data_IF_352029938835
#
_entry.id   IF_352029938835
#
_cell.length_a   1.000
_cell.length_b   1.000
_cell.length_c   1.000
_cell.angle_alpha   90.00
_cell.angle_beta   90.00
_cell.angle_gamma   90.00
#
_symmetry.space_group_name_H-M   'P 1'
#
loop_
_entity.id
_entity.type
_entity.pdbx_description
1 polymer ?
#
# COMPACT_ATOMS: atom_id res chain seq x y z
N UNK A 1 -27.78 9.74 -6.85
CA UNK A 1 -26.86 10.33 -7.64
C UNK A 1 -25.44 9.98 -8.37
N UNK A 2 -25.65 9.85 -9.47
CA UNK A 2 -24.48 9.50 -10.26
C UNK A 2 -23.58 10.46 -10.37
N UNK A 3 -21.93 9.80 -9.92
CA UNK A 3 -21.32 11.34 -9.44
C UNK A 3 -21.08 11.27 -10.39
N UNK A 4 -20.75 12.89 -11.09
CA UNK A 4 -20.27 13.38 -12.60
C UNK A 4 -19.11 13.25 -12.66
N UNK A 5 -18.87 12.95 -13.96
CA UNK A 5 -17.85 12.76 -14.02
C UNK A 5 -16.91 14.15 -13.50
N UNK A 6 -15.58 14.38 -13.48
CA UNK A 6 -14.98 15.49 -12.99
C UNK A 6 -14.95 15.80 -14.28
N UNK A 7 -15.32 17.51 -14.42
CA UNK A 7 -15.13 18.01 -15.75
C UNK A 7 -14.16 18.61 -15.81
N UNK A 8 -12.78 18.47 -15.58
CA UNK A 8 -11.67 18.63 -16.35
C UNK A 8 -10.55 18.00 -15.19
N UNK A 9 -9.80 17.58 -15.60
CA UNK A 9 -8.62 16.72 -14.70
C UNK A 9 -7.20 17.53 -14.86
N UNK A 10 -6.72 18.00 -14.25
CA UNK A 10 -5.58 18.73 -13.93
C UNK A 10 -4.32 17.84 -15.06
N UNK A 11 -3.73 17.98 -16.07
CA UNK A 11 -2.67 17.41 -16.44
C UNK A 11 -1.46 17.07 -15.41
N UNK A 12 -0.67 15.71 -15.60
CA UNK A 12 0.71 15.44 -14.90
C UNK A 12 1.84 15.94 -15.83
N UNK A 13 1.55 17.10 -15.45
CA UNK A 13 2.57 18.43 -15.86
C UNK A 13 3.96 18.98 -14.44
N UNK A 14 4.83 18.74 -15.53
CA UNK A 14 6.15 18.84 -14.49
C UNK A 14 6.48 17.67 -13.61
N UNK A 15 7.58 17.60 -12.93
CA UNK A 15 8.27 16.69 -11.97
C UNK A 15 7.39 16.44 -10.85
N UNK A 16 7.09 15.19 -10.64
CA UNK A 16 6.54 14.46 -9.10
C UNK A 16 7.31 13.79 -8.49
N UNK A 17 7.26 14.89 -7.67
CA UNK A 17 7.92 14.00 -5.73
C UNK A 17 7.10 13.36 -5.32
N UNK A 18 8.57 12.12 -5.41
CA UNK A 18 7.93 11.08 -4.40
C UNK A 18 9.15 10.92 -2.97
N UNK A 19 8.06 11.11 -2.12
CA UNK A 19 8.86 10.99 -0.65
C UNK A 19 8.52 9.70 0.08
N UNK A 20 9.40 9.28 0.83
CA UNK A 20 9.07 8.10 1.37
C UNK A 20 10.25 7.71 3.01
N UNK A 21 9.26 7.49 4.12
CA UNK A 21 9.45 7.87 4.81
C UNK A 21 9.77 6.25 5.16
N UNK A 22 11.31 5.56 5.92
CA UNK A 22 11.66 4.62 5.44
C UNK A 22 12.89 4.45 4.30
N UNK A 23 13.99 4.99 3.81
CA UNK A 23 14.58 4.28 2.83
C UNK A 23 15.01 2.90 2.76
N UNK A 24 14.31 2.36 3.19
CA UNK A 24 14.52 0.77 3.42
C UNK A 24 14.75 -0.33 2.02
N UNK A 25 14.27 -1.19 2.52
CA UNK A 25 14.52 -2.19 0.87
C UNK A 25 13.48 -2.02 0.42
N UNK A 26 12.24 -1.85 0.89
CA UNK A 26 11.18 -1.62 -0.48
C UNK A 26 11.50 -0.47 -0.97
N UNK A 27 11.94 0.72 -0.54
CA UNK A 27 12.12 2.31 -1.15
C UNK A 27 13.20 1.73 -2.03
N UNK A 28 14.12 1.67 -1.48
CA UNK A 28 15.40 1.59 -2.49
C UNK A 28 15.21 0.47 -3.86
N UNK A 29 14.20 -0.78 -3.74
CA UNK A 29 14.19 -1.41 -4.72
C UNK A 29 13.20 -0.80 -5.73
N UNK A 30 12.60 0.23 -5.00
CA UNK A 30 11.66 0.81 -5.99
C UNK A 30 12.25 1.94 -6.75
N UNK A 31 12.82 2.86 -6.14
CA UNK A 31 14.16 3.87 -6.25
C UNK A 31 15.17 3.29 -7.47
N UNK A 32 15.77 1.97 -7.60
CA UNK A 32 16.62 1.52 -8.33
C UNK A 32 16.08 0.42 -9.78
N UNK A 33 14.58 -0.05 -9.00
CA UNK A 33 14.01 -0.27 -10.32
C UNK A 33 13.63 0.73 -11.13
N UNK A 34 13.11 1.91 -10.94
CA UNK A 34 12.22 2.98 -11.87
C UNK A 34 13.55 3.56 -12.51
N UNK A 35 15.11 3.44 -11.83
CA UNK A 35 15.92 3.91 -12.28
C UNK A 35 16.33 3.16 -13.35
N UNK A 36 16.23 2.09 -12.85
CA UNK A 36 16.76 0.71 -14.28
C UNK A 36 15.96 0.57 -15.56
N UNK A 37 14.74 1.11 -15.41
CA UNK A 37 13.45 0.76 -16.54
C UNK A 37 13.60 2.31 -17.08
N UNK A 38 13.79 3.36 -16.72
CA UNK A 38 13.77 4.52 -17.02
C UNK A 38 14.95 4.38 -17.79
N UNK A 39 16.43 3.89 -17.47
CA UNK A 39 17.56 3.94 -18.51
C UNK A 39 17.62 2.54 -19.62
N UNK A 40 16.42 1.72 -19.40
CA UNK A 40 16.02 0.83 -20.64
C UNK A 40 17.01 -0.62 -20.40
N UNK A 41 17.17 -0.76 -19.33
CA UNK A 41 17.91 -1.84 -18.50
C UNK A 41 16.91 -2.72 -17.71
N UNK A 42 15.96 -2.56 -17.74
CA UNK A 42 14.57 -3.59 -17.21
C UNK A 42 13.14 -2.63 -17.61
N UNK A 43 12.43 -3.99 -17.19
CA UNK A 43 11.10 -3.60 -17.49
C UNK A 43 9.87 -3.72 -16.07
N UNK A 44 9.24 -2.77 -16.15
CA UNK A 44 8.46 -2.81 -14.64
C UNK A 44 7.75 -3.65 -14.56
N UNK A 45 8.28 -4.94 -14.50
CA UNK A 45 7.21 -6.31 -13.99
C UNK A 45 6.31 -5.85 -12.60
N UNK A 46 5.36 -6.32 -12.66
CA UNK A 46 3.75 -5.87 -11.66
C UNK A 46 3.42 -5.07 -11.47
N UNK A 47 4.01 -3.79 -12.36
CA UNK A 47 3.43 -2.40 -12.15
C UNK A 47 2.12 -2.37 -12.96
N UNK A 48 0.95 -2.73 -12.71
CA UNK A 48 -0.22 -2.27 -13.27
C UNK A 48 -0.08 -0.68 -14.33
N UNK A 49 -0.17 0.25 -13.60
CA UNK A 49 0.34 1.76 -14.18
C UNK A 49 1.19 1.11 -15.82
N UNK A 50 1.97 0.93 -15.40
CA UNK A 50 3.40 0.70 -16.58
C UNK A 50 2.66 -0.34 -17.96
N UNK A 51 2.13 -2.01 -17.30
CA UNK A 51 2.33 -3.01 -18.15
C UNK A 51 1.06 -3.37 -17.83
N UNK A 52 -0.07 -2.40 -17.25
CA UNK A 52 -1.54 -3.21 -17.69
C UNK A 52 -2.65 -2.63 -18.51
N UNK A 53 -3.31 -3.24 -18.86
CA UNK A 53 -4.30 -2.78 -19.90
C UNK A 53 -5.71 -2.73 -19.42
N UNK A 54 -6.61 -1.93 -19.96
CA UNK A 54 -7.96 -1.46 -19.76
C UNK A 54 -8.72 -1.88 -20.79
N UNK A 55 -10.20 -2.88 -20.95
CA UNK A 55 -10.97 -2.65 -21.73
C UNK A 55 -12.04 -1.35 -21.89
N UNK A 56 -12.20 -0.50 -22.49
CA UNK A 56 -13.11 0.55 -22.65
C UNK A 56 -14.75 0.01 -23.30
N UNK A 57 -14.86 -1.07 -24.08
CA UNK A 57 -15.57 -1.32 -24.36
C UNK A 57 -16.69 -2.89 -24.65
N UNK A 58 -17.35 -3.03 -25.93
CA UNK A 58 -17.68 -4.55 -25.49
C UNK A 58 -16.32 -5.18 -26.40
N UNK A 59 -16.33 -6.73 -25.76
CA UNK A 59 -15.81 -7.32 -26.35
C UNK A 59 -15.20 -7.43 -27.59
N UNK A 60 -16.19 -7.53 -28.72
CA UNK A 60 -16.12 -7.78 -30.25
C UNK A 60 -15.87 -6.52 -30.67
N UNK A 61 -15.80 -5.58 -30.39
CA UNK A 61 -15.05 -4.19 -30.88
C UNK A 61 -13.26 -3.85 -30.17
N UNK A 62 -13.10 -4.89 -29.16
CA UNK A 62 -11.87 -5.01 -28.79
C UNK A 62 -11.17 -3.44 -28.65
N UNK A 63 -11.92 -2.89 -28.32
CA UNK A 63 -11.27 -1.63 -27.67
C UNK A 63 -10.25 -2.01 -26.20
N UNK A 64 -8.98 -2.28 -25.82
CA UNK A 64 -8.36 -2.44 -24.89
C UNK A 64 -7.27 -1.54 -25.17
N UNK A 65 -6.74 -0.35 -24.26
CA UNK A 65 -5.50 0.66 -24.36
C UNK A 65 -5.13 0.05 -23.26
N UNK A 66 -3.20 0.10 -23.20
CA UNK A 66 -2.69 0.34 -21.89
C UNK A 66 -3.25 1.22 -21.46
N UNK A 67 -3.12 1.24 -19.94
CA UNK A 67 -3.51 2.01 -18.52
C UNK A 67 -2.96 3.38 -18.36
N UNK A 68 -1.26 3.47 -18.59
CA UNK A 68 -0.62 4.54 -19.41
C UNK A 68 -0.74 5.43 -20.46
N UNK A 69 -1.51 5.32 -20.99
CA UNK A 69 -2.00 5.63 -22.60
C UNK A 69 -3.33 5.93 -22.69
N UNK A 70 -3.80 5.60 -21.66
CA UNK A 70 -5.49 6.17 -21.01
C UNK A 70 -5.51 6.86 -20.03
N UNK A 71 -5.04 6.76 -18.68
CA UNK A 71 -4.57 7.87 -17.74
C UNK A 71 -3.63 9.16 -17.60
N UNK A 72 -4.02 10.17 -17.89
CA UNK A 72 -2.60 10.81 -17.86
C UNK A 72 -2.15 11.16 -16.47
N UNK A 73 -0.78 9.88 -16.65
CA UNK A 73 -0.13 9.98 -15.56
C UNK A 73 1.18 10.62 -15.25
N UNK A 74 2.07 10.41 -14.56
CA UNK A 74 3.27 10.96 -14.98
C UNK A 74 4.31 9.97 -15.70
N UNK A 75 5.18 10.77 -16.05
CA UNK A 75 6.41 9.04 -16.71
C UNK A 75 7.00 9.23 -15.86
N UNK A 76 8.12 8.11 -16.06
CA UNK A 76 9.02 7.63 -14.90
C UNK A 76 10.15 8.79 -15.14
N UNK A 77 10.54 9.34 -16.37
CA UNK A 77 11.30 10.42 -16.57
C UNK A 77 11.04 11.93 -15.65
N UNK A 78 10.14 11.62 -14.98
CA UNK A 78 9.01 12.83 -14.16
C UNK A 78 9.66 12.51 -12.65
N UNK A 79 9.98 11.61 -12.06
CA UNK A 79 9.72 11.24 -10.84
C UNK A 79 11.05 11.60 -10.38
N UNK A 80 11.28 12.66 -9.23
CA UNK A 80 11.79 12.76 -8.67
C UNK A 80 11.54 11.85 -6.86
N UNK A 81 12.88 11.46 -6.69
CA UNK A 81 12.97 10.65 -5.34
C UNK A 81 13.35 11.60 -3.73
N UNK A 82 12.73 11.02 -2.90
CA UNK A 82 13.29 11.68 -1.57
C UNK A 82 12.45 10.78 -0.50
N UNK A 83 13.16 11.05 0.76
CA UNK A 83 12.82 10.37 2.02
C UNK A 83 13.49 10.57 3.22
N UNK A 84 13.27 9.54 4.60
CA UNK A 84 14.11 9.71 5.38
C UNK A 84 14.10 8.39 6.46
N UNK A 85 14.99 8.92 6.94
CA UNK A 85 15.49 7.23 7.53
C UNK A 85 16.43 7.51 8.71
N UNK A 86 16.37 6.49 9.50
CA UNK A 86 16.92 6.93 10.85
C UNK A 86 18.82 6.30 10.37
N UNK A 87 19.27 6.07 9.32
CA UNK A 87 20.20 5.80 8.63
C UNK A 87 21.03 6.66 8.48
N UNK A 88 22.11 7.03 7.93
CA UNK A 88 22.62 8.10 6.92
C UNK A 88 23.10 7.60 5.67
N UNK A 89 23.00 6.39 5.21
CA UNK A 89 23.37 5.65 4.36
C UNK A 89 22.49 6.26 3.31
N UNK A 90 22.70 6.38 2.17
CA UNK A 90 22.74 6.64 1.01
C UNK A 90 22.00 5.57 -0.02
N UNK A 91 20.64 6.36 -1.07
CA UNK A 91 19.95 4.96 -1.61
C UNK A 91 20.91 3.52 -1.87
N UNK A 92 22.13 4.09 -2.83
CA UNK A 92 22.91 2.82 -3.54
C UNK A 92 23.66 2.13 -2.33
N UNK A 93 24.11 2.50 -1.11
CA UNK A 93 24.45 1.82 -0.03
C UNK A 93 23.34 1.29 0.64
N UNK A 94 22.53 2.20 1.35
CA UNK A 94 21.01 0.73 1.41
C UNK A 94 20.87 -0.59 0.64
N UNK A 95 20.51 -0.06 -0.73
CA UNK A 95 20.24 -1.29 -1.48
C UNK A 95 21.03 -2.29 -1.43
N UNK A 96 22.33 -1.81 -1.80
CA UNK A 96 23.48 -2.91 -1.07
C UNK A 96 23.19 -3.38 0.01
N UNK A 97 23.12 -2.96 1.44
CA UNK A 97 23.23 -3.48 2.23
C UNK A 97 21.93 -4.08 2.14
N UNK A 98 20.67 -3.66 1.74
CA UNK A 98 19.75 -4.48 1.78
C UNK A 98 19.49 -6.42 0.82
N UNK A 99 20.58 -6.36 -0.04
CA UNK A 99 20.47 -7.48 -0.83
C UNK A 99 19.30 -8.04 -1.61
N UNK A 100 18.28 -7.65 -1.94
CA UNK A 100 17.61 -7.33 -2.48
C UNK A 100 17.95 -7.61 -4.12
N UNK A 101 18.49 -6.48 -4.60
CA UNK A 101 19.20 -6.59 -6.19
C UNK A 101 20.02 -6.92 -6.33
N UNK A 102 20.32 -7.37 -7.36
CA UNK A 102 21.94 -8.05 -7.97
C UNK A 102 22.86 -6.35 -8.18
N UNK A 103 24.27 -7.18 -7.33
CA UNK A 103 24.82 -5.66 -7.50
C UNK A 103 25.23 -5.03 -8.62
N UNK A 104 25.16 -5.74 -9.39
CA UNK A 104 25.69 -5.31 -11.16
C UNK A 104 24.61 -4.31 -11.60
N UNK A 105 23.53 -4.53 -11.23
CA UNK A 105 22.42 -3.70 -12.06
C UNK A 105 22.75 -2.27 -10.99
N UNK A 106 22.65 -2.90 -9.48
CA UNK A 106 22.80 -1.23 -8.84
C UNK A 106 24.09 -0.31 -9.24
N UNK A 107 25.68 -1.09 -9.73
CA UNK A 107 26.70 -0.52 -10.10
C UNK A 107 26.30 0.27 -11.17
N UNK A 108 25.44 -0.48 -12.25
CA UNK A 108 25.14 0.45 -13.50
C UNK A 108 24.08 1.51 -13.45
N UNK A 109 23.62 2.12 -12.39
CA UNK A 109 22.89 3.26 -11.92
C UNK A 109 23.11 4.08 -10.81
N UNK A 110 24.12 3.79 -10.16
CA UNK A 110 24.60 3.78 -8.81
C UNK A 110 25.14 5.50 -8.75
N UNK A 111 25.42 6.08 -9.77
CA UNK A 111 25.16 7.79 -9.63
C UNK A 111 24.53 8.02 -9.17
N UNK A 112 22.94 8.32 -9.93
CA UNK A 112 21.96 8.45 -9.60
C UNK A 112 21.63 8.10 -7.94
N UNK A 113 21.52 6.79 -7.49
CA UNK A 113 21.17 6.28 -6.33
C UNK A 113 22.66 7.28 -5.04
N UNK A 114 23.32 7.37 -5.62
CA UNK A 114 24.11 8.03 -4.53
C UNK A 114 23.75 9.39 -3.79
N UNK A 115 23.35 10.05 -5.36
CA UNK A 115 22.75 11.20 -5.26
C UNK A 115 21.48 11.74 -4.20
N UNK A 116 20.57 10.61 -4.32
CA UNK A 116 19.30 10.31 -3.39
C UNK A 116 20.03 9.88 -1.52
N UNK A 117 20.19 10.93 -1.00
CA UNK A 117 20.10 11.02 0.70
C UNK A 117 18.79 10.63 1.10
N UNK A 118 18.89 10.03 2.74
CA UNK A 118 17.59 10.26 3.12
C UNK A 118 17.71 11.56 3.94
N UNK A 119 16.80 12.39 4.45
CA UNK A 119 16.48 13.68 5.57
C UNK A 119 16.45 12.79 6.91
N UNK A 120 16.89 13.66 7.95
CA UNK A 120 16.82 12.85 9.27
C UNK A 120 15.44 12.42 9.84
N UNK A 121 14.83 11.06 10.56
CA UNK A 121 14.03 10.64 10.70
C UNK A 121 13.18 11.85 11.81
N UNK A 122 11.62 11.94 12.21
CA UNK A 122 11.26 11.44 13.63
C UNK A 122 10.92 9.80 13.55
N UNK A 123 11.56 9.26 14.66
CA UNK A 123 11.59 7.87 14.99
C UNK A 123 11.59 7.88 16.65
N UNK A 124 10.71 6.96 17.41
CA UNK A 124 10.37 6.71 18.98
C UNK A 124 10.55 5.24 18.79
N UNK A 125 11.90 4.83 19.68
CA UNK A 125 11.74 3.46 19.68
C UNK A 125 10.56 2.83 20.46
N UNK A 126 10.05 3.40 21.10
CA UNK A 126 8.40 2.96 21.98
C UNK A 126 7.27 2.07 20.85
N UNK A 127 7.45 2.83 19.64
CA UNK A 127 6.92 2.22 18.66
C UNK A 127 7.74 0.98 17.71
N UNK A 128 9.05 1.18 17.63
CA UNK A 128 10.09 0.34 16.46
C UNK A 128 11.16 -0.59 17.63
N UNK A 129 10.95 -1.29 18.60
CA UNK A 129 11.94 -1.73 19.69
C UNK A 129 12.63 -2.21 19.30
N UNK A 130 13.48 -2.94 17.76
CA UNK A 130 14.52 -3.61 17.22
C UNK A 130 14.89 -2.83 16.84
N UNK A 131 14.76 -1.07 16.42
CA UNK A 131 15.52 -1.09 15.60
C UNK A 131 16.62 0.30 16.64
N UNK A 132 17.18 0.51 16.11
CA UNK A 132 18.02 1.64 16.82
C UNK A 132 18.99 2.65 15.37
N UNK A 133 18.70 3.82 15.68
CA UNK A 133 19.29 4.62 14.53
C UNK A 133 19.32 6.29 15.35
N UNK A 134 20.45 6.55 14.33
CA UNK A 134 21.27 7.86 15.44
C UNK A 134 20.72 9.19 14.71
N UNK A 135 20.44 8.79 13.35
CA UNK A 135 20.11 9.12 12.18
C UNK A 135 18.58 10.39 12.21
N UNK A 136 18.25 10.77 13.29
CA UNK A 136 16.91 11.19 13.62
C UNK A 136 17.37 12.86 13.97
N UNK A 137 15.74 13.37 13.95
CA UNK A 137 15.52 15.01 14.40
C UNK A 137 15.60 15.45 15.65
N UNK A 138 16.44 16.28 15.85
CA UNK A 138 16.66 16.56 17.51
C UNK A 138 15.01 17.20 18.46
N UNK A 139 14.33 17.52 17.38
CA UNK A 139 12.80 18.19 17.55
C UNK A 139 12.02 17.15 18.77
N UNK A 140 11.39 17.23 20.26
CA UNK A 140 11.12 16.71 20.90
C UNK A 140 9.84 16.49 21.24
N UNK A 141 8.97 17.99 21.19
CA UNK A 141 7.63 17.45 20.96
C UNK A 141 6.66 17.35 19.67
N UNK A 142 5.68 16.89 19.51
CA UNK A 142 5.12 16.42 18.24
C UNK A 142 4.46 17.80 17.27
N UNK A 143 4.50 18.96 17.45
CA UNK A 143 4.35 19.65 17.05
C UNK A 143 5.57 20.39 16.34
N UNK A 144 6.73 20.29 17.18
CA UNK A 144 8.31 20.99 16.41
C UNK A 144 8.48 19.77 14.93
N UNK A 145 8.31 18.38 16.04
CA UNK A 145 8.69 17.13 14.23
C UNK A 145 7.79 17.71 13.96
N UNK A 146 6.15 17.63 14.02
CA UNK A 146 5.97 18.12 12.93
C UNK A 146 6.22 19.04 11.83
N UNK A 147 6.13 20.16 12.27
CA UNK A 147 6.91 21.59 11.66
C UNK A 147 8.24 21.14 10.96
N UNK A 148 9.31 20.46 11.34
CA UNK A 148 10.29 19.84 10.95
C UNK A 148 10.22 19.14 9.67
N UNK A 149 9.37 17.80 9.84
CA UNK A 149 8.88 16.97 8.62
C UNK A 149 7.83 18.02 7.71
N UNK A 150 7.39 19.37 7.81
CA UNK A 150 6.71 19.84 6.94
C UNK A 150 7.78 21.00 5.93
N UNK A 151 8.43 21.39 7.00
CA UNK A 151 10.02 21.85 6.57
C UNK A 151 10.86 21.11 5.06
N UNK A 152 10.97 19.73 5.86
CA UNK A 152 12.01 19.42 4.77
C UNK A 152 11.02 19.04 3.67
N UNK A 153 9.54 18.95 3.54
CA UNK A 153 8.69 18.61 2.00
C UNK A 153 8.93 19.71 1.57
N UNK A 154 8.49 21.27 1.88
CA UNK A 154 8.88 22.48 1.40
C UNK A 154 10.05 22.55 0.96
N UNK A 155 11.17 22.07 1.67
CA UNK A 155 12.57 21.83 1.19
C UNK A 155 13.02 21.31 0.01
N UNK A 156 12.49 19.95 0.16
CA UNK A 156 12.38 19.32 -1.41
C UNK A 156 11.81 19.70 -2.59
N UNK A 157 10.55 20.24 -2.25
CA UNK A 157 9.52 20.77 -3.56
C UNK A 157 10.73 22.15 -4.33
N UNK A 158 11.16 22.61 -2.87
CA UNK A 158 11.89 24.00 -3.54
C UNK A 158 13.08 23.70 -4.18
N UNK A 159 13.77 22.93 -3.59
CA UNK A 159 15.21 22.65 -4.28
C UNK A 159 14.77 21.66 -5.60
N UNK A 160 14.39 21.57 -5.61
CA UNK A 160 13.81 19.90 -7.01
C UNK A 160 12.55 20.86 -7.63
N UNK A 161 12.42 21.88 -7.66
CA UNK A 161 11.55 22.57 -8.30
C UNK A 161 9.93 21.73 -9.62
N UNK A 162 9.14 21.44 -7.72
CA UNK A 162 8.61 20.29 -7.81
C UNK A 162 7.08 21.15 -7.39
N UNK A 163 6.08 21.35 -7.87
CA UNK A 163 4.72 21.49 -8.11
C UNK A 163 3.72 20.43 -7.69
N UNK A 164 4.17 19.06 -7.38
CA UNK A 164 3.37 18.53 -7.14
C UNK A 164 4.59 16.95 -6.15
N UNK A 165 3.88 16.67 -5.33
CA UNK A 165 4.20 15.62 -4.07
C UNK A 165 3.35 14.57 -3.85
N UNK A 166 3.82 13.15 -3.39
CA UNK A 166 2.84 12.38 -3.00
C UNK A 166 4.00 11.65 -1.78
N UNK A 167 3.27 11.49 -1.01
CA UNK A 167 4.14 10.24 -0.10
C UNK A 167 3.52 9.04 0.03
N UNK A 168 4.35 8.05 0.18
CA UNK A 168 4.44 6.86 0.30
C UNK A 168 4.78 6.30 1.23
N UNK A 169 4.58 5.99 2.84
CA UNK A 169 5.12 5.09 3.81
C UNK A 169 6.03 3.68 3.31
N UNK A 170 7.07 3.59 3.77
CA UNK A 170 7.89 2.38 3.63
C UNK A 170 8.82 1.94 4.83
N UNK A 171 8.31 2.96 5.71
CA UNK A 171 9.24 2.55 7.10
C UNK A 171 8.65 1.56 7.93
N UNK A 172 9.27 1.34 8.75
CA UNK A 172 9.14 -0.05 9.35
C UNK A 172 7.59 -0.32 10.52
N UNK A 173 7.19 -0.98 10.72
CA UNK A 173 5.81 -1.59 11.35
C UNK A 173 5.69 -1.13 12.51
N UNK A 174 5.13 -0.26 12.99
CA UNK A 174 4.70 -0.20 14.71
C UNK A 174 3.78 -0.79 15.18
N UNK A 175 4.04 -0.76 16.43
CA UNK A 175 3.58 -1.23 17.59
C UNK A 175 1.68 -0.66 17.81
N UNK A 176 0.99 -1.91 17.82
CA UNK A 176 -0.47 -1.95 17.64
C UNK A 176 -0.66 -0.50 18.59
N UNK A 177 -1.80 0.15 17.49
CA UNK A 177 -2.37 1.76 18.02
C UNK A 177 -3.86 0.98 18.38
N UNK A 178 -4.53 0.99 19.71
CA UNK A 178 -5.75 1.18 19.81
C UNK A 178 -6.84 2.31 18.77
N UNK A 179 -7.66 2.20 18.19
CA UNK A 179 -8.12 2.90 17.24
C UNK A 179 -9.60 3.44 18.23
N UNK A 180 -9.86 2.81 18.91
CA UNK A 180 -10.90 3.14 20.02
C UNK A 180 -10.34 4.61 20.55
N UNK A 181 -9.25 5.02 20.90
CA UNK A 181 -8.89 5.88 22.12
C UNK A 181 -9.54 7.22 21.51
N UNK A 182 -10.28 7.79 22.37
CA UNK A 182 -11.05 8.57 21.93
C UNK A 182 -10.34 9.89 21.48
N UNK A 183 -9.30 9.92 21.72
CA UNK A 183 -8.45 11.15 20.65
C UNK A 183 -8.37 10.94 18.87
N UNK A 184 -8.86 9.55 18.91
CA UNK A 184 -8.61 9.66 17.58
C UNK A 184 -10.32 9.73 16.67
N UNK A 185 -10.99 9.97 17.78
CA UNK A 185 -12.84 10.24 17.20
C UNK A 185 -12.92 11.72 16.25
N UNK A 186 -12.15 12.84 16.33
CA UNK A 186 -12.18 13.98 15.83
C UNK A 186 -11.29 14.94 15.89
N UNK A 187 -10.69 15.45 14.47
CA UNK A 187 -9.67 16.54 14.60
C UNK A 187 -9.56 17.37 15.73
N UNK A 188 -10.57 17.66 16.71
CA UNK A 188 -10.00 18.86 17.51
C UNK A 188 -9.21 17.92 18.76
N UNK A 189 -10.15 17.02 19.06
CA UNK A 189 -9.79 16.14 20.17
C UNK A 189 -8.13 15.66 19.83
N UNK A 190 -7.87 15.61 18.69
CA UNK A 190 -6.76 14.60 18.48
C UNK A 190 -5.74 15.84 18.24
N UNK A 191 -5.67 17.16 17.70
CA UNK A 191 -5.35 18.39 17.77
C UNK A 191 -4.70 18.80 19.51
N UNK A 192 -5.36 18.92 19.89
CA UNK A 192 -5.56 18.94 21.47
C UNK A 192 -4.15 18.04 21.76
N UNK A 193 -4.09 16.27 21.23
CA UNK A 193 -3.58 15.46 21.89
C UNK A 193 -1.84 15.51 21.56
N UNK A 194 -1.93 16.08 20.34
CA UNK A 194 -0.57 16.38 19.35
C UNK A 194 0.02 17.92 20.11
N UNK A 195 -1.10 18.81 21.10
CA UNK A 195 -0.69 19.76 21.69
C UNK A 195 -0.47 19.78 23.49
N UNK A 196 -0.63 18.50 23.32
CA UNK A 196 -0.05 18.03 25.26
C UNK A 196 1.15 16.89 24.79
N UNK A 197 1.24 16.72 23.87
CA UNK A 197 2.81 15.85 23.90
C UNK A 197 2.29 14.03 23.78
N UNK A 198 1.40 13.77 23.38
CA UNK A 198 0.54 12.42 24.23
C UNK A 198 1.25 11.30 23.65
N UNK A 199 2.07 10.72 24.46
CA UNK A 199 3.77 9.87 23.75
C UNK A 199 2.98 8.37 23.63
N UNK A 200 1.66 8.26 23.13
CA UNK A 200 0.85 7.33 22.49
C UNK A 200 0.33 7.69 21.22
N UNK A 201 0.97 8.51 20.59
CA UNK A 201 0.54 9.09 19.22
C UNK A 201 2.12 8.27 18.70
N UNK A 202 1.94 7.43 17.63
CA UNK A 202 3.62 7.25 16.71
C UNK A 202 3.75 8.29 16.20
N UNK A 203 4.96 7.93 15.43
CA UNK A 203 5.96 8.51 14.27
C UNK A 203 4.73 8.63 12.98
N UNK A 204 4.62 7.62 12.56
CA UNK A 204 3.91 7.46 11.35
C UNK A 204 2.41 8.51 11.53
N UNK A 205 1.73 8.82 11.75
CA UNK A 205 0.90 9.67 12.44
C UNK A 205 1.12 11.04 11.86
N UNK A 206 2.58 11.35 12.81
CA UNK A 206 3.00 12.75 12.43
C UNK A 206 3.45 13.10 11.08
N UNK A 207 3.91 11.73 10.92
CA UNK A 207 4.72 12.14 8.88
C UNK A 207 3.13 12.20 8.10
N UNK A 208 2.38 11.46 8.13
CA UNK A 208 0.68 11.83 7.61
C UNK A 208 0.10 13.00 8.08
N UNK A 209 0.01 13.23 9.35
CA UNK A 209 -0.60 14.78 9.53
C UNK A 209 0.64 15.82 8.90
N UNK A 210 1.57 16.00 8.99
CA UNK A 210 2.47 16.79 8.02
C UNK A 210 2.51 16.74 6.48
N UNK A 211 1.80 15.25 5.72
CA UNK A 211 1.61 15.31 4.73
C UNK A 211 0.40 15.75 3.56
N UNK A 212 -0.39 15.40 4.60
CA UNK A 212 -1.64 16.22 4.47
C UNK A 212 -1.93 17.93 4.96
N UNK A 213 -1.07 18.65 6.03
CA UNK A 213 -1.03 19.63 6.41
C UNK A 213 -0.23 20.11 4.65
N UNK A 214 0.30 19.70 3.86
CA UNK A 214 1.80 20.43 2.96
C UNK A 214 0.47 20.40 1.59
N UNK A 215 -0.56 19.59 1.51
CA UNK A 215 -1.52 19.18 0.71
C UNK A 215 -0.72 17.86 0.04
N UNK A 216 0.20 16.87 0.34
CA UNK A 216 0.83 15.74 -0.28
C UNK A 216 0.12 14.05 0.11
N UNK A 217 -0.51 14.05 -1.16
CA UNK A 217 -1.30 12.43 -0.77
C UNK A 217 -0.65 11.96 -0.31
N UNK A 218 -1.49 10.53 0.59
CA UNK A 218 -0.79 9.89 1.24
C UNK A 218 -0.83 8.03 1.27
N UNK A 219 0.12 7.91 0.91
CA UNK A 219 -0.44 6.08 1.42
C UNK A 219 0.29 5.45 2.28
N UNK A 220 -0.36 4.34 2.99
CA UNK A 220 0.39 4.06 4.26
C UNK A 220 0.73 2.37 3.50
N UNK A 221 1.57 1.91 3.71
CA UNK A 221 2.35 0.71 3.07
C UNK A 221 3.11 -0.38 4.35
N UNK A 222 2.20 0.10 5.64
CA UNK A 222 2.30 -0.71 6.53
C UNK A 222 0.95 -0.68 7.22
N UNK A 223 1.36 -1.96 8.17
CA UNK A 223 0.09 -1.88 9.29
C UNK A 223 -0.38 -0.82 10.19
N UNK A 224 0.46 -0.02 10.42
CA UNK A 224 0.55 1.03 10.88
C UNK A 224 -0.86 1.70 11.25
N UNK A 225 -1.10 2.34 12.45
CA UNK A 225 -2.59 3.52 12.21
C UNK A 225 -2.91 4.57 11.54
N UNK A 226 -1.68 5.53 11.42
CA UNK A 226 -1.22 6.29 10.63
C UNK A 226 -2.72 7.15 10.07
N UNK A 227 -2.89 6.60 9.23
CA UNK A 227 -4.28 7.66 8.64
C UNK A 227 -5.82 7.01 8.76
N UNK A 228 -5.51 5.76 9.31
CA UNK A 228 -6.62 4.88 9.68
C UNK A 228 -7.53 5.09 10.51
N UNK A 229 -7.98 6.01 10.68
CA UNK A 229 -8.96 6.91 11.49
C UNK A 229 -9.86 8.01 11.72
N UNK A 230 -10.62 8.41 12.45
CA UNK A 230 -11.67 9.05 11.88
C UNK A 230 -11.12 10.88 12.08
N UNK A 231 -10.31 11.12 12.70
CA UNK A 231 -9.96 12.63 12.70
C UNK A 231 -8.89 12.80 11.99
N UNK A 232 -7.68 12.06 11.05
CA UNK A 232 -7.09 12.00 10.15
C UNK A 232 -8.09 12.05 8.81
N UNK A 233 -8.65 11.05 8.70
CA UNK A 233 -10.15 11.23 7.49
C UNK A 233 -10.75 12.57 7.66
N UNK A 234 -11.25 12.99 8.30
CA UNK A 234 -11.79 14.67 8.62
C UNK A 234 -10.69 15.47 8.23
N UNK A 235 -9.63 15.55 8.16
CA UNK A 235 -8.20 16.22 8.17
C UNK A 235 -8.13 16.22 6.71
N UNK A 236 -7.93 14.83 6.58
CA UNK A 236 -7.65 14.59 4.70
C UNK A 236 -8.41 15.18 3.75
N UNK A 237 -9.84 14.94 4.39
CA UNK A 237 -11.31 16.00 3.64
C UNK A 237 -11.16 17.33 3.70
N UNK A 238 -10.44 17.74 4.56
CA UNK A 238 -10.42 19.21 5.30
C UNK A 238 -9.66 19.73 4.16
N UNK A 239 -8.47 19.51 4.07
CA UNK A 239 -7.22 20.00 3.43
C UNK A 239 -7.53 19.45 1.74
N UNK A 240 -8.50 18.59 1.18
CA UNK A 240 -8.70 18.63 -0.08
C UNK A 240 -7.37 17.09 -0.58
N UNK A 241 -6.96 16.20 0.70
CA UNK A 241 -6.07 15.25 0.04
C UNK A 241 -6.22 13.88 0.07
N UNK A 242 -5.98 12.98 -0.99
CA UNK A 242 -6.25 11.27 -1.38
C UNK A 242 -5.60 11.18 -0.54
N UNK A 243 -6.49 9.79 0.88
CA UNK A 243 -5.54 9.07 1.45
C UNK A 243 -5.78 7.82 1.08
N UNK A 244 -4.77 6.97 1.26
CA UNK A 244 -5.05 5.37 0.85
C UNK A 244 -4.40 4.73 2.12
N UNK A 245 -4.28 3.11 1.83
CA UNK A 245 -3.77 2.05 3.24
C UNK A 245 -4.63 1.10 3.64
N UNK A 246 -4.05 0.29 3.94
CA UNK A 246 -3.27 -0.14 4.63
C UNK A 246 -2.45 -1.22 4.51
N UNK A 247 -1.23 -1.47 4.77
CA UNK A 247 -0.48 -2.42 4.43
C UNK A 247 0.04 -3.46 2.57
N UNK A 248 0.91 -3.35 2.37
CA UNK A 248 1.03 -3.62 0.85
C UNK A 248 0.60 -4.99 0.50
N UNK A 249 -0.39 -5.28 -0.22
CA UNK A 249 -0.37 -6.70 -0.77
C UNK A 249 0.08 -7.38 -1.73
N UNK A 250 1.15 -8.12 -0.53
CA UNK A 250 2.28 -8.99 -1.55
C UNK A 250 2.12 -10.14 -0.89
N UNK A 251 2.82 -11.00 -1.54
CA UNK A 251 3.16 -12.37 -0.41
C UNK A 251 2.34 -13.44 -0.09
N UNK A 252 1.74 -14.16 0.82
CA UNK A 252 1.07 -15.22 1.31
C UNK A 252 -0.26 -14.08 1.30
N UNK A 253 -0.70 -13.13 1.60
CA UNK A 253 -2.28 -12.50 1.94
C UNK A 253 -2.58 -12.15 0.38
N UNK A 254 -1.79 -11.74 -0.64
CA UNK A 254 -2.15 -11.98 -2.27
C UNK A 254 -2.85 -13.23 -2.54
N UNK A 255 -2.01 -14.22 -2.45
CA UNK A 255 -2.47 -15.50 -2.46
C UNK A 255 -3.80 -15.90 -1.77
N UNK A 256 -4.16 -15.63 -0.65
CA UNK A 256 -5.59 -15.39 0.11
C UNK A 256 -6.93 -14.72 -0.53
N UNK A 257 -6.61 -13.80 -1.19
CA UNK A 257 -7.62 -12.66 -1.62
C UNK A 257 -7.79 -13.16 -3.48
N UNK A 258 -6.92 -14.14 -3.65
CA UNK A 258 -7.14 -14.87 -4.92
C UNK A 258 -8.12 -16.11 -4.89
N UNK A 259 -7.15 -16.78 -3.97
CA UNK A 259 -8.13 -18.59 -3.44
C UNK A 259 -8.98 -18.41 -3.16
N UNK A 260 -9.54 -17.43 -1.97
CA UNK A 260 -10.68 -17.90 -0.93
C UNK A 260 -11.65 -17.30 -1.96
N UNK A 261 -11.85 -16.26 -2.40
CA UNK A 261 -12.93 -15.90 -3.30
C UNK A 261 -13.21 -16.73 -4.62
N UNK A 262 -12.27 -17.46 -5.36
CA UNK A 262 -12.22 -18.36 -5.97
C UNK A 262 -13.22 -19.66 -5.21
N UNK A 263 -12.47 -20.10 -3.96
CA UNK A 263 -13.75 -21.06 -3.69
C UNK A 263 -14.88 -20.77 -3.01
N UNK A 264 -15.10 -19.92 -2.62
CA UNK A 264 -15.94 -19.08 -1.96
C UNK A 264 -17.40 -18.86 -3.48
N UNK A 265 -16.40 -18.06 -4.21
CA UNK A 265 -17.41 -18.33 -5.71
C UNK A 265 -18.02 -19.48 -6.04
N UNK A 266 -17.60 -20.80 -6.03
CA UNK A 266 -17.59 -22.64 -6.40
C UNK A 266 -18.88 -22.88 -5.13
N UNK A 267 -19.12 -21.87 -3.98
CA UNK A 267 -19.17 -22.83 -2.93
C UNK A 267 -18.56 -23.88 -1.69
N UNK A 268 -17.48 -23.96 -2.35
CA UNK A 268 -16.30 -24.68 -1.74
C UNK A 268 -16.14 -24.50 -0.03
N UNK A 269 -16.67 -25.71 0.74
CA UNK A 269 -16.76 -25.50 1.50
C UNK A 269 -14.62 -25.65 2.54
N UNK A 270 -14.47 -24.64 3.58
CA UNK A 270 -13.20 -24.57 3.91
C UNK A 270 -13.16 -25.36 5.72
N UNK A 271 -12.54 -26.19 6.05
CA UNK A 271 -12.55 -26.78 7.38
C UNK A 271 -11.56 -25.88 7.91
N UNK A 272 -10.68 -25.83 7.12
CA UNK A 272 -9.02 -25.01 8.14
C UNK A 272 -8.24 -24.99 6.87
N UNK A 273 -7.37 -23.49 7.41
CA UNK A 273 -6.49 -23.28 6.46
C UNK A 273 -5.10 -22.22 7.66
N UNK A 274 -4.24 -23.16 7.27
CA UNK A 274 -3.01 -23.12 8.41
C UNK A 274 -2.09 -22.54 7.66
N UNK A 275 -1.33 -21.29 7.81
CA UNK A 275 -0.44 -20.34 7.51
C UNK A 275 1.03 -20.48 8.31
N UNK A 276 1.77 -20.30 7.15
CA UNK A 276 3.30 -20.07 8.40
C UNK A 276 4.34 -19.48 7.30
N UNK A 277 5.07 -18.66 7.80
CA UNK A 277 6.01 -17.73 6.55
C UNK A 277 7.36 -17.77 7.51
N UNK A 278 8.38 -17.79 6.62
CA UNK A 278 10.11 -17.54 7.35
C UNK A 278 10.26 -16.65 6.45
N UNK A 279 11.38 -15.67 7.01
CA UNK A 279 11.64 -14.25 6.89
C UNK A 279 12.72 -14.09 7.22
N UNK A 280 13.90 -13.40 6.77
CA UNK A 280 15.15 -12.84 7.73
C UNK A 280 15.48 -11.37 7.15
N UNK A 281 14.90 -10.96 6.92
CA UNK A 281 15.08 -9.73 6.28
C UNK A 281 14.69 -8.53 7.60
N UNK A 282 14.94 -7.33 7.94
CA UNK A 282 14.96 -6.18 8.96
C UNK A 282 13.42 -6.44 9.15
N UNK A 283 11.94 -6.78 8.21
CA UNK A 283 11.03 -6.77 8.38
C UNK A 283 10.71 -7.96 9.77
N UNK A 284 11.24 -9.18 8.87
CA UNK A 284 11.10 -10.25 10.38
C UNK A 284 11.80 -9.81 11.16
N UNK A 285 12.73 -9.44 12.00
CA UNK A 285 13.58 -8.93 12.60
C UNK A 285 12.53 -7.93 13.83
N UNK A 286 11.93 -7.29 13.01
CA UNK A 286 10.49 -6.08 13.76
C UNK A 286 9.65 -7.07 14.19
N UNK A 287 9.30 -8.25 13.37
CA UNK A 287 8.06 -8.85 13.31
C UNK A 287 8.50 -9.77 14.54
N UNK A 288 9.74 -10.00 15.05
CA UNK A 288 10.13 -10.55 15.97
C UNK A 288 9.75 -10.69 17.60
N UNK A 289 9.32 -9.28 17.25
CA UNK A 289 8.45 -8.64 18.88
C UNK A 289 7.19 -8.88 19.01
N UNK A 290 6.36 -9.24 19.78
CA UNK A 290 4.93 -9.95 19.88
C UNK A 290 4.34 -8.74 19.95
N UNK A 291 3.97 -7.53 20.39
CA UNK A 291 3.69 -6.39 19.87
C UNK A 291 3.53 -5.53 18.63
N UNK A 292 4.10 -5.63 17.81
CA UNK A 292 4.59 -5.54 16.48
C UNK A 292 3.96 -6.81 15.82
N UNK A 293 3.92 -7.76 16.15
CA UNK A 293 3.25 -8.97 15.47
C UNK A 293 1.97 -8.72 15.64
N UNK A 294 1.64 -8.55 16.80
CA UNK A 294 -0.28 -8.44 17.13
C UNK A 294 -0.92 -7.67 15.77
N UNK A 295 -0.02 -6.61 15.30
CA UNK A 295 -0.46 -5.32 14.36
C UNK A 295 -0.73 -6.19 12.71
N UNK A 296 0.26 -7.12 12.55
CA UNK A 296 0.27 -7.81 11.15
C UNK A 296 -0.67 -9.25 11.70
N UNK A 297 -1.05 -9.85 13.15
CA UNK A 297 -1.85 -10.82 13.36
C UNK A 297 -3.67 -10.57 12.79
N UNK A 298 -3.68 -9.23 13.40
CA UNK A 298 -4.94 -9.06 13.35
C UNK A 298 -5.50 -8.29 11.65
N UNK A 299 -4.50 -7.67 11.27
CA UNK A 299 -4.73 -7.49 9.71
C UNK A 299 -4.86 -9.15 8.76
N UNK A 300 -4.30 -10.25 9.02
CA UNK A 300 -4.14 -11.77 8.52
C UNK A 300 -5.09 -12.01 8.54
N UNK A 301 -5.96 -12.42 9.83
CA UNK A 301 -7.23 -13.07 10.23
C UNK A 301 -8.15 -12.77 9.89
N UNK A 302 -8.49 -11.27 9.97
CA UNK A 302 -9.43 -10.37 9.17
C UNK A 302 -10.29 -10.92 7.54
N UNK A 303 -9.00 -11.34 6.64
CA UNK A 303 -9.10 -11.34 5.08
C UNK A 303 -10.08 -12.38 5.35
N UNK A 304 -9.85 -13.58 5.51
CA UNK A 304 -10.65 -15.02 5.78
C UNK A 304 -11.54 -14.61 6.17
N UNK A 305 -12.55 -14.28 7.06
CA UNK A 305 -13.80 -14.01 7.80
C UNK A 305 -14.69 -13.12 6.99
N UNK A 306 -13.86 -11.66 6.41
CA UNK A 306 -14.55 -10.89 5.82
C UNK A 306 -15.19 -11.82 3.98
N UNK A 307 -13.98 -12.27 3.25
CA UNK A 307 -13.84 -12.53 2.42
C UNK A 307 -15.15 -13.82 2.16
N UNK A 308 -15.65 -14.45 3.70
CA UNK A 308 -15.84 -16.24 2.91
C UNK A 308 -17.45 -15.97 4.40
N UNK A 309 -17.50 -14.75 5.02
CA UNK A 309 -18.61 -14.62 5.31
C UNK A 309 -19.53 -15.49 6.49
N UNK A 310 -18.58 -16.27 7.06
CA UNK A 310 -18.71 -17.70 8.23
C UNK A 310 -20.47 -17.69 8.74
N UNK A 311 -21.11 -16.25 9.11
CA UNK A 311 -22.01 -15.72 9.34
C UNK A 311 -22.86 -16.16 8.70
N UNK A 312 -22.99 -15.86 7.50
CA UNK A 312 -23.81 -15.86 5.98
C UNK A 312 -23.94 -17.34 5.73
N UNK A 313 -22.89 -17.99 5.52
CA UNK A 313 -22.43 -19.22 5.25
C UNK A 313 -21.77 -20.45 6.33
N UNK A 314 -23.00 -20.75 6.93
CA UNK A 314 -22.08 -21.35 7.89
C UNK A 314 -22.07 -22.75 8.10
N UNK A 315 -22.95 -23.39 7.22
CA UNK A 315 -22.31 -24.79 6.53
C UNK A 315 -21.26 -25.05 5.62
N UNK A 316 -20.72 -24.00 5.56
CA UNK A 316 -19.30 -24.14 4.71
C UNK A 316 -18.29 -23.88 5.34
N UNK A 317 -18.39 -22.41 6.18
CA UNK A 317 -17.46 -21.92 6.62
C UNK A 317 -17.73 -21.83 7.99
N UNK A 318 -18.63 -21.87 8.95
CA UNK A 318 -19.14 -21.96 10.12
C UNK A 318 -17.86 -22.28 11.44
N UNK A 319 -17.14 -23.25 11.20
CA UNK A 319 -16.35 -23.85 11.81
C UNK A 319 -14.73 -23.89 11.42
N UNK A 320 -14.75 -22.86 10.64
CA UNK A 320 -13.39 -22.66 9.46
C UNK A 320 -12.32 -22.29 11.04
N UNK A 321 -11.06 -23.39 11.17
CA UNK A 321 -9.92 -22.93 11.59
C UNK A 321 -8.78 -22.22 11.01
N UNK A 322 -8.60 -21.00 11.32
CA UNK A 322 -7.49 -19.79 10.79
C UNK A 322 -6.63 -20.11 11.54
N UNK A 323 -5.63 -20.62 11.11
CA UNK A 323 -4.05 -19.85 12.02
C UNK A 323 -3.21 -19.48 10.83
N UNK A 324 -2.43 -18.45 11.92
CA UNK A 324 -1.02 -17.83 11.18
C UNK A 324 -0.07 -17.78 12.09
N UNK A 325 1.21 -17.92 11.31
CA UNK A 325 2.63 -18.29 11.72
C UNK A 325 3.76 -17.20 11.09
N UNK A 326 4.61 -16.76 11.79
CA UNK A 326 5.53 -15.91 11.07
C UNK A 326 6.71 -16.28 12.34
N UNK A 327 7.83 -16.63 11.40
CA UNK A 327 8.95 -16.81 11.98
C UNK A 327 10.38 -16.08 11.60
N UNK A 328 11.35 -15.43 12.40
CA UNK A 328 12.18 -15.42 12.22
C UNK A 328 13.12 -16.11 11.55
N UNK A 329 13.76 -16.00 10.67
CA UNK A 329 14.80 -17.18 10.07
C UNK A 329 15.89 -16.30 9.26
N UNK A 330 16.75 -16.13 9.80
CA UNK A 330 18.10 -14.99 9.42
C UNK A 330 18.72 -15.83 8.24
N UNK A 331 18.67 -16.62 7.89
CA UNK A 331 19.47 -17.11 6.26
C UNK A 331 19.19 -16.92 5.44
N UNK A 332 17.35 -16.32 5.46
CA UNK A 332 16.69 -16.34 4.38
C UNK A 332 16.95 -15.31 3.81
N UNK A 333 17.07 -13.78 4.30
CA UNK A 333 17.31 -12.65 4.12
C UNK A 333 15.71 -12.09 3.56
N UNK A 334 15.77 -11.62 2.33
CA UNK A 334 14.17 -11.07 1.90
C UNK A 334 13.60 -12.25 1.08
N UNK A 335 14.03 -13.35 0.92
CA UNK A 335 13.84 -14.69 0.68
C UNK A 335 13.15 -14.91 1.34
N UNK A 336 11.66 -14.46 1.44
CA UNK A 336 10.48 -15.33 2.14
C UNK A 336 9.70 -16.04 1.23
N UNK A 337 8.88 -17.20 2.59
CA UNK A 337 8.76 -18.44 1.90
C UNK A 337 7.40 -18.52 2.74
N UNK A 338 6.41 -17.89 1.84
CA UNK A 338 4.94 -18.61 3.05
C UNK A 338 4.50 -19.91 2.29
N UNK A 339 3.84 -21.02 3.30
CA UNK A 339 3.39 -22.07 3.14
C UNK A 339 2.07 -22.26 3.52
N UNK A 340 1.04 -22.59 3.04
CA UNK A 340 -0.27 -22.75 3.34
C UNK A 340 -1.31 -24.14 3.28
N UNK A 341 -1.47 -24.71 4.51
CA UNK A 341 -2.44 -26.03 3.88
C UNK A 341 -3.97 -25.37 4.14
N UNK A 342 -4.76 -25.77 3.23
CA UNK A 342 -6.44 -25.27 3.17
C UNK A 342 -6.88 -26.87 3.00
N UNK A 343 -7.73 -26.86 3.89
CA UNK A 343 -8.73 -28.35 4.17
C UNK A 343 -10.00 -28.25 3.52
N UNK A 344 -10.40 -28.15 2.61
CA UNK A 344 -11.41 -27.91 1.66
C UNK A 344 -12.37 -29.31 1.60
N UNK A 345 -13.41 -29.05 1.65
CA UNK A 345 -14.73 -30.13 1.20
C UNK A 345 -15.45 -29.57 0.37
N UNK A 346 -15.95 -30.48 -0.91
CA UNK A 346 -16.62 -30.74 -1.94
C UNK A 346 -18.06 -31.07 -2.00
N UNK A 347 -18.36 -31.64 -2.69
CA UNK A 347 -19.72 -32.14 -3.14
C UNK A 347 -20.09 -33.63 -1.72
N UNK A 348 -21.29 -33.63 -1.14
CA UNK A 348 -21.15 -34.44 -0.39
C UNK A 348 -20.33 -34.51 0.61
N UNK A 349 -19.62 -33.62 1.08
CA UNK A 349 -18.79 -33.14 2.08
C UNK A 349 -17.76 -33.51 2.46
N UNK A 350 -17.40 -34.42 1.20
CA UNK A 350 -15.52 -34.93 0.65
C UNK A 350 -14.48 -33.86 0.99
N UNK A 351 -13.48 -34.21 1.81
CA UNK A 351 -12.44 -33.62 2.10
C UNK A 351 -11.87 -34.06 1.31
N UNK A 352 -10.63 -32.88 1.09
CA UNK A 352 -9.53 -33.04 0.12
C UNK A 352 -8.80 -31.60 0.67
N UNK A 353 -7.80 -31.47 0.00
CA UNK A 353 -6.66 -30.56 0.50
C UNK A 353 -5.77 -29.73 -0.50
N UNK A 354 -5.72 -28.76 -0.47
CA UNK A 354 -5.01 -27.91 -1.42
C UNK A 354 -4.18 -27.25 -1.08
N UNK A 355 -2.51 -27.18 -0.99
CA UNK A 355 -1.03 -26.74 -0.14
C UNK A 355 -0.43 -26.10 -1.12
N UNK A 356 -0.22 -24.86 -0.90
CA UNK A 356 0.58 -23.41 -1.81
C UNK A 356 1.81 -23.21 -1.01
N UNK A 357 3.40 -23.53 -1.66
CA UNK A 357 3.94 -22.99 -1.22
C UNK A 357 4.78 -21.82 -2.44
N UNK A 358 5.06 -20.93 -1.74
CA UNK A 358 5.06 -19.64 -2.30
C UNK A 358 6.29 -18.92 -1.71
N UNK A 359 7.66 -19.40 -2.62
CA UNK A 359 9.15 -18.43 -1.98
C UNK A 359 8.67 -17.28 -3.04
N UNK A 360 9.01 -16.13 -2.58
CA UNK A 360 8.36 -14.62 -3.34
C UNK A 360 9.47 -14.27 -2.48
N UNK A 361 10.31 -12.83 -2.96
CA UNK A 361 10.79 -11.69 -2.66
C UNK A 361 9.90 -10.48 -2.33
N UNK A 362 9.76 -10.34 -0.99
CA UNK A 362 8.53 -9.03 -0.16
C UNK A 362 8.74 -7.75 -1.42
N UNK A 363 10.46 -7.51 -1.07
CA UNK A 363 10.80 -6.07 -1.67
C UNK A 363 10.47 -6.10 -3.19
N UNK A 364 10.45 -7.06 -4.04
CA UNK A 364 10.41 -7.26 -5.41
C UNK A 364 8.55 -7.05 -5.68
N UNK A 365 8.00 -7.59 -5.12
CA UNK A 365 6.60 -7.84 -5.03
C UNK A 365 5.93 -5.98 -4.65
N UNK A 366 6.72 -5.74 -3.73
CA UNK A 366 5.99 -4.24 -3.30
C UNK A 366 6.63 -3.26 -3.72
N UNK A 367 7.50 -2.96 -4.63
CA UNK A 367 8.42 -1.93 -5.38
C UNK A 367 7.28 -1.64 -6.72
N UNK A 368 6.36 -2.82 -7.37
CA UNK A 368 5.38 -1.56 -8.29
C UNK A 368 4.20 -1.55 -7.64
N UNK A 369 3.97 -1.63 -6.27
CA UNK A 369 2.76 -0.95 -5.72
C UNK A 369 3.00 0.21 -5.37
N UNK A 370 4.16 0.59 -4.89
CA UNK A 370 4.36 1.53 -4.44
C UNK A 370 4.63 2.97 -5.75
N UNK A 371 5.33 2.25 -6.77
CA UNK A 371 4.91 3.08 -8.18
C UNK A 371 3.56 3.60 -8.40
N UNK A 372 2.77 2.54 -8.62
CA UNK A 372 1.15 2.87 -8.91
C UNK A 372 0.71 3.48 -7.86
N UNK A 373 0.76 3.63 -6.47
CA UNK A 373 0.47 4.43 -5.33
C UNK A 373 0.55 5.74 -5.76
N UNK A 374 1.57 5.82 -6.03
CA UNK A 374 2.48 7.20 -6.44
C UNK A 374 1.46 7.63 -7.20
N UNK A 375 1.49 7.10 -8.33
CA UNK A 375 1.21 7.84 -10.22
C UNK A 375 -0.39 8.15 -10.01
N UNK A 376 -1.01 7.01 -8.60
CA UNK A 376 -2.65 6.74 -8.91
C UNK A 376 -2.95 8.07 -7.82
N UNK A 377 -2.21 8.52 -6.66
CA UNK A 377 -2.73 8.91 -5.93
C UNK A 377 -2.93 11.09 -6.25
N UNK A 378 -1.18 10.48 -7.31
CA UNK A 378 -0.98 12.14 -8.01
C UNK A 378 -2.15 12.60 -8.69
N UNK A 379 -2.95 11.39 -9.33
CA UNK A 379 -3.66 11.51 -10.69
C UNK A 379 -5.23 11.81 -9.77
N UNK A 380 -5.50 10.96 -8.52
CA UNK A 380 -6.70 11.34 -7.64
C UNK A 380 -6.51 12.92 -7.28
N UNK A 381 -5.38 13.34 -7.05
CA UNK A 381 -5.60 14.85 -6.19
C UNK A 381 -5.90 15.39 -7.42
N UNK A 382 -5.62 15.29 -8.72
CA UNK A 382 -5.51 16.31 -9.66
C UNK A 382 -6.83 16.10 -10.13
N UNK A 383 -7.42 15.23 -9.81
CA UNK A 383 -8.89 14.73 -10.55
C UNK A 383 -9.89 15.12 -9.08
N UNK A 384 -9.28 15.99 -8.45
CA UNK A 384 -10.23 16.47 -7.13
C UNK A 384 -10.50 15.65 -5.92
N UNK A 385 -9.79 14.51 -6.37
CA UNK A 385 -10.77 13.32 -5.11
C UNK A 385 -9.71 14.07 -3.96
N UNK A 386 -10.11 13.71 -2.96
CA UNK A 386 -10.05 13.48 -1.44
C UNK A 386 -10.54 12.58 -0.45
N UNK A 387 -9.70 12.44 0.90
CA UNK A 387 -10.08 11.48 1.59
C UNK A 387 -9.83 10.04 1.29
N UNK A 388 -10.44 8.73 1.73
CA UNK A 388 -9.87 7.69 1.22
C UNK A 388 -10.22 7.47 -0.12
N UNK A 389 -9.30 6.93 -0.48
CA UNK A 389 -9.30 6.15 -2.02
C UNK A 389 -9.93 4.77 -2.00
N UNK A 390 -10.83 4.37 -2.17
CA UNK A 390 -11.25 2.61 -1.63
C UNK A 390 -11.02 1.91 -2.84
N UNK A 391 -10.79 2.94 -4.26
CA UNK A 391 -10.46 2.06 -5.16
C UNK A 391 -8.92 1.62 -5.49
N UNK A 392 -8.31 2.03 -4.08
CA UNK A 392 -7.02 1.61 -4.14
C UNK A 392 -6.60 0.34 -3.49
N UNK A 393 -7.98 -0.02 -3.07
CA UNK A 393 -7.82 -1.16 -2.12
C UNK A 393 -7.07 -2.66 -2.81
N UNK A 394 -7.36 -2.74 -4.17
CA UNK A 394 -6.52 -3.77 -5.07
C UNK A 394 -5.11 -3.80 -4.71
N UNK A 395 -4.42 -2.24 -3.51
CA UNK A 395 -3.24 -2.67 -3.36
C UNK A 395 -3.02 -3.00 -1.94
N UNK A 396 -3.67 -3.14 -1.37
CA UNK A 396 -3.67 -3.44 0.37
C UNK A 396 -4.29 -4.50 1.04
N UNK A 397 -3.60 -5.31 1.91
CA UNK A 397 -3.92 -6.34 3.04
C UNK A 397 -5.19 -6.14 3.78
N UNK A 398 -5.10 -4.92 4.54
CA UNK A 398 -6.02 -4.03 5.43
C UNK A 398 -6.75 -2.95 4.27
N UNK A 399 -7.39 -2.76 3.48
CA UNK A 399 -8.16 -1.78 2.81
C UNK A 399 -8.73 -0.85 3.58
N UNK A 400 -8.14 0.33 3.59
CA UNK A 400 -9.51 1.19 4.60
C UNK A 400 -10.55 1.48 3.50
N UNK A 401 -11.78 2.10 4.30
CA UNK A 401 -12.83 2.38 4.33
C UNK A 401 -13.50 3.40 5.02
N UNK A 402 -14.83 3.79 4.90
CA UNK A 402 -15.86 4.71 5.61
C UNK A 402 -16.08 3.60 6.75
N UNK A 403 -16.22 4.15 7.93
CA UNK A 403 -16.55 3.97 9.21
C UNK A 403 -18.43 2.79 9.36
N UNK A 404 -18.76 3.24 8.83
CA UNK A 404 -19.96 2.93 7.96
C UNK A 404 -20.24 1.97 7.35
N UNK A 405 -18.83 1.10 6.61
CA UNK A 405 -18.84 0.32 5.20
C UNK A 405 -17.47 -0.97 6.16
N UNK A 406 -18.00 -2.29 5.54
CA UNK A 406 -16.90 -3.19 5.55
C UNK A 406 -15.84 -3.27 4.10
N UNK A 407 -14.91 -3.68 4.58
CA UNK A 407 -13.84 -3.72 3.65
C UNK A 407 -14.11 -4.64 2.79
N UNK A 408 -13.87 -4.27 1.28
CA UNK A 408 -13.88 -5.39 0.46
C UNK A 408 -12.42 -6.06 -0.18
N UNK A 409 -12.01 -7.53 0.30
CA UNK A 409 -10.90 -8.05 0.35
C UNK A 409 -10.54 -8.88 -0.71
N UNK A 410 -11.71 -9.71 -1.74
CA UNK A 410 -11.86 -10.01 -3.22
C UNK A 410 -10.81 -9.58 -3.96
N UNK A 411 -9.40 -9.74 -5.04
CA UNK A 411 -9.03 -9.45 -5.03
C UNK A 411 -9.33 -8.56 -6.53
N UNK A 412 -10.18 -9.39 -6.96
CA UNK A 412 -11.28 -9.64 -8.33
C UNK A 412 -12.37 -8.37 -8.60
N UNK A 413 -13.16 -8.04 -7.40
CA UNK A 413 -14.05 -7.02 -7.10
C UNK A 413 -13.06 -5.91 -7.24
N UNK A 414 -12.16 -5.88 -6.12
CA UNK A 414 -11.27 -4.97 -6.46
C UNK A 414 -10.65 -4.27 -7.44
N UNK A 415 -10.29 -5.25 -8.50
CA UNK A 415 -9.63 -4.99 -9.95
C UNK A 415 -10.88 -4.13 -10.95
N UNK A 416 -12.30 -4.91 -10.23
CA UNK A 416 -13.12 -4.38 -11.02
C UNK A 416 -13.48 -2.88 -10.82
N UNK A 417 -13.45 -2.39 -9.69
CA UNK A 417 -13.41 -1.29 -8.89
C UNK A 417 -12.51 -0.15 -8.89
N UNK A 418 -11.25 -0.64 -9.25
CA UNK A 418 -10.17 0.24 -9.79
C UNK A 418 -10.62 0.64 -11.34
N UNK A 419 -10.66 -0.02 -11.87
CA UNK A 419 -10.85 -0.31 -13.37
C UNK A 419 -12.44 0.50 -13.84
N UNK A 420 -13.27 0.62 -13.52
CA UNK A 420 -14.87 1.29 -13.16
C UNK A 420 -14.31 2.71 -12.75
N UNK A 421 -13.50 2.97 -11.92
CA UNK A 421 -13.27 3.84 -11.48
C UNK A 421 -12.34 5.10 -12.16
N UNK A 422 -11.30 4.16 -12.78
CA UNK A 422 -10.62 4.85 -13.83
C UNK A 422 -11.26 5.15 -15.22
N UNK A 423 -12.60 4.12 -15.52
CA UNK A 423 -13.43 4.41 -16.43
C UNK A 423 -14.20 6.07 -16.22
N UNK A 424 -14.43 5.68 -15.06
CA UNK A 424 -15.17 6.74 -15.00
C UNK A 424 -14.51 8.41 -14.81
N UNK A 425 -13.52 8.27 -14.46
CA UNK A 425 -12.85 9.47 -14.35
C UNK A 425 -12.44 10.42 -15.85
N UNK A 426 -12.13 8.95 -16.65
CA UNK A 426 -11.95 9.77 -18.02
C UNK A 426 -13.12 9.76 -18.52
N UNK A 427 -14.34 9.75 -18.31
CA UNK A 427 -15.63 9.53 -19.12
C UNK A 427 -16.16 8.38 -19.72
N UNK A 428 -15.28 7.53 -19.65
CA UNK A 428 -15.71 5.96 -20.10
C UNK A 428 -16.79 5.11 -19.53
N UNK A 429 -17.86 4.62 -20.25
CA UNK A 429 -18.66 4.15 -19.67
C UNK A 429 -18.57 2.85 -18.93
N UNK A 430 -18.82 2.84 -17.89
CA UNK A 430 -18.33 1.22 -16.85
C UNK A 430 -18.98 0.42 -17.35
N UNK A 431 -18.38 -0.87 -17.07
CA UNK A 431 -18.30 -1.98 -17.68
C UNK A 431 -18.32 -3.05 -16.53
N UNK A 432 -20.22 -3.66 -16.50
CA UNK A 432 -20.58 -4.50 -15.77
C UNK A 432 -20.58 -6.35 -15.91
N UNK A 433 -20.11 -6.21 -17.10
CA UNK A 433 -19.74 -7.86 -17.29
C UNK A 433 -21.19 -8.79 -17.80
N UNK A 434 -22.79 -8.04 -18.24
CA UNK A 434 -23.72 -8.66 -17.97
C UNK A 434 -23.31 -9.35 -19.32
N UNK A 435 -23.40 -8.70 -20.59
CA UNK A 435 -22.79 -9.31 -21.73
C UNK A 435 -24.46 -10.27 -22.84
N UNK A 436 -25.55 -9.97 -22.07
CA UNK A 436 -26.61 -10.65 -22.70
C UNK A 436 -26.97 -9.72 -23.84
N UNK A 437 -26.48 -8.50 -24.26
CA UNK A 437 -26.02 -7.20 -24.94
C UNK A 437 -25.39 -7.80 -26.26
N UNK A 438 -24.74 -8.94 -26.27
CA UNK A 438 -23.86 -9.16 -27.86
C UNK A 438 -25.06 -10.64 -28.00
N UNK A 439 -26.45 -11.28 -27.39
CA UNK A 439 -26.78 -12.02 -28.35
C UNK A 439 -28.31 -11.77 -28.24
N UNK A 440 -28.72 -10.99 -27.62
CA UNK A 440 -30.15 -9.88 -27.49
C UNK A 440 -30.17 -8.85 -28.23
N UNK A 441 -30.08 -8.74 -29.58
CA UNK A 441 -30.44 -7.31 -30.02
C UNK A 441 -31.25 -7.03 -29.73
N UNK A 442 -31.83 -5.39 -29.88
CA UNK A 442 -32.75 -4.72 -29.33
C UNK A 442 -33.56 -4.45 -30.96
N UNK A 443 -34.37 -5.19 -30.96
CA UNK A 443 -35.09 -4.95 -32.18
C UNK A 443 -35.93 -3.68 -32.11
#
# INVERSE_FOLDING_TARGET
MSIESPTTIKKAGGKLGILMPGLGAVSTTFIAGTLAVRSGLSTPIGSLTQMGSIRLGKRNERREIAIKDFVPLSTLDDLIFGGWDIFEDNCYEAAINAGVLEKELLDSIKKELEEIKPMKAVFDKNFVKKLDGEYVKSETTHRDRIQALRADIQNFRKENNLERVVMVWCGSTETYQDPSDKMYNNLNDFEKALDSNKNSIAPSILYAYAAIKEGVPYANGAPNLSVDFPAMIELSVKEGVPIAGKDFKTGQTLMKTILAPGFKAREIGIDGWFSTNILGNRDGEVLDDPESFKTKEVSKLGVLEQILEPEKNPELYGDLYHKVRINYYPPRGDNKEGWDNIDIKGWLGYPMQIKVDFLCRDSILAAPIVLDLALFLDFAHRAGLHGIQEWLSFYFKSPMCKPDLYPIHDLFSQKVKLENTLRHLMGETIITHLGLDYYYDED
#
